data_IF_486373717994
#
_entry.id   IF_486373717994
#
_cell.length_a   1.000
_cell.length_b   1.000
_cell.length_c   1.000
_cell.angle_alpha   90.00
_cell.angle_beta   90.00
_cell.angle_gamma   90.00
#
_symmetry.space_group_name_H-M   'P 1'
#
loop_
_entity.id
_entity.type
_entity.pdbx_description
1 polymer ?
#
# COMPACT_ATOMS: atom_id res chain seq x y z
N UNK A 1 -8.67 -4.48 -4.68
CA UNK A 1 -8.83 -4.95 -3.51
C UNK A 1 -8.88 -3.20 -3.16
N UNK A 2 -10.43 -2.38 -2.25
CA UNK A 2 -10.25 -1.40 -2.24
C UNK A 2 -10.49 -1.03 -0.66
N UNK A 3 -9.48 -0.22 -0.10
CA UNK A 3 -9.49 0.31 1.38
C UNK A 3 -10.24 1.14 1.36
N UNK A 4 -11.07 1.79 2.50
CA UNK A 4 -12.09 2.86 2.50
C UNK A 4 -10.72 3.89 3.44
N UNK A 5 -10.42 4.96 2.47
CA UNK A 5 -9.88 5.96 2.97
C UNK A 5 -9.10 7.24 2.45
N UNK A 6 -8.53 7.63 2.66
CA UNK A 6 -7.70 8.88 1.21
C UNK A 6 -6.18 9.04 1.22
N UNK A 7 -5.97 8.60 -0.38
CA UNK A 7 -4.55 8.51 -0.08
C UNK A 7 -3.75 9.70 0.11
N UNK A 8 -4.85 11.59 0.66
CA UNK A 8 -3.63 12.27 0.64
C UNK A 8 -3.36 12.47 2.14
N UNK A 9 -4.82 11.69 2.70
CA UNK A 9 -4.50 12.01 4.45
C UNK A 9 -3.47 10.91 4.52
N UNK A 10 -3.66 9.69 4.78
CA UNK A 10 -3.12 8.35 4.50
C UNK A 10 -1.92 7.91 4.47
N UNK A 11 -1.38 8.59 3.26
CA UNK A 11 -0.19 8.35 2.30
C UNK A 11 1.08 8.03 3.50
N UNK A 12 1.14 8.36 4.60
CA UNK A 12 1.89 7.85 5.67
C UNK A 12 1.84 6.52 6.04
N UNK A 13 0.24 6.40 6.42
CA UNK A 13 0.02 4.87 6.68
C UNK A 13 0.57 3.58 5.72
N UNK A 14 -0.20 3.90 4.54
CA UNK A 14 0.03 3.67 3.43
C UNK A 14 1.77 2.76 2.78
N UNK A 15 2.46 4.13 2.95
CA UNK A 15 3.93 3.58 2.76
C UNK A 15 4.40 2.89 4.46
N UNK A 16 3.82 2.62 5.60
CA UNK A 16 4.20 2.25 6.62
C UNK A 16 3.82 0.32 6.42
N UNK A 17 2.63 0.69 5.83
CA UNK A 17 1.80 -0.78 5.96
C UNK A 17 2.91 -1.40 4.62
N UNK A 18 2.83 -0.87 3.19
CA UNK A 18 4.26 -1.74 2.51
C UNK A 18 5.62 -1.55 3.19
N UNK A 19 5.95 -1.13 3.70
CA UNK A 19 7.34 -1.16 4.53
C UNK A 19 7.48 -2.49 5.02
N UNK A 20 6.57 -2.31 5.92
CA UNK A 20 6.01 -4.05 6.92
C UNK A 20 6.14 -5.63 6.07
N UNK A 21 5.70 -4.66 5.19
CA UNK A 21 5.71 -6.07 3.90
C UNK A 21 7.37 -6.27 3.62
N UNK A 22 7.83 -5.29 3.40
CA UNK A 22 8.89 -5.56 2.61
C UNK A 22 9.21 -4.75 1.87
N UNK A 23 7.76 -4.03 0.98
CA UNK A 23 7.93 -3.13 0.14
C UNK A 23 8.59 -1.21 0.28
N UNK A 24 8.60 -1.41 -0.79
CA UNK A 24 9.53 0.34 -0.40
C UNK A 24 8.80 1.55 -2.04
N UNK A 25 8.18 2.61 -1.80
CA UNK A 25 8.30 3.15 -2.71
C UNK A 25 8.95 3.61 -4.04
N UNK A 26 8.44 3.36 -5.16
CA UNK A 26 9.21 3.12 -6.31
C UNK A 26 8.89 4.40 -6.83
N UNK A 27 7.22 5.10 -6.84
CA UNK A 27 6.73 5.90 -8.04
C UNK A 27 5.89 6.59 -7.54
N UNK A 28 5.89 8.13 -7.28
CA UNK A 28 4.63 8.94 -6.51
C UNK A 28 4.30 10.33 -7.80
N UNK A 29 2.88 9.86 -8.11
CA UNK A 29 2.53 10.93 -9.16
C UNK A 29 1.61 11.71 -8.62
N UNK A 30 1.11 11.57 -7.13
CA UNK A 30 0.30 12.71 -6.39
C UNK A 30 -1.08 11.78 -6.40
N UNK A 31 -1.22 11.44 -7.33
CA UNK A 31 -2.89 10.80 -7.63
C UNK A 31 -2.53 9.35 -7.33
N UNK A 32 -1.59 8.57 -7.54
CA UNK A 32 -1.14 7.10 -6.75
C UNK A 32 -0.02 7.23 -6.53
N UNK A 33 0.77 5.36 -6.17
CA UNK A 33 1.85 5.21 -5.67
C UNK A 33 2.38 4.19 -6.12
N UNK A 34 3.27 3.94 -6.36
CA UNK A 34 3.75 2.37 -6.89
C UNK A 34 4.59 1.83 -5.66
N UNK A 35 4.55 0.59 -5.70
CA UNK A 35 5.45 0.29 -4.79
C UNK A 35 6.34 -1.03 -4.85
N UNK A 36 7.88 -1.11 -4.85
CA UNK A 36 8.28 -2.54 -4.88
C UNK A 36 9.19 -3.21 -4.18
N UNK A 37 9.12 -4.87 -4.12
CA UNK A 37 10.05 -5.45 -3.35
C UNK A 37 11.37 -4.68 -2.99
N UNK A 38 11.50 -4.30 -1.33
CA UNK A 38 12.53 -3.70 -1.33
C UNK A 38 14.33 -4.63 -1.75
N UNK A 39 14.00 -5.79 -1.56
CA UNK A 39 15.32 -6.58 -1.35
C UNK A 39 15.19 -6.76 -2.94
N UNK A 40 15.93 -7.09 -3.55
CA UNK A 40 16.45 -7.77 -4.98
C UNK A 40 16.41 -9.34 -5.04
N UNK A 41 17.03 -9.56 -3.97
CA UNK A 41 16.58 -11.54 -4.06
C UNK A 41 14.98 -11.78 -4.04
N UNK A 42 13.56 -10.89 -3.36
CA UNK A 42 12.39 -10.95 -3.32
C UNK A 42 12.01 -10.66 -4.77
N UNK A 43 12.75 -9.76 -5.64
CA UNK A 43 11.96 -9.13 -6.58
C UNK A 43 12.13 -10.48 -7.87
N UNK A 44 13.45 -11.05 -7.33
CA UNK A 44 13.63 -12.09 -8.27
C UNK A 44 12.87 -13.69 -8.17
N UNK A 45 12.46 -13.65 -6.68
CA UNK A 45 11.43 -14.83 -6.41
C UNK A 45 10.05 -14.31 -6.86
N UNK A 46 10.20 -13.13 -7.15
CA UNK A 46 8.85 -12.82 -7.72
C UNK A 46 8.67 -12.56 -9.15
N UNK A 47 9.63 -12.99 -9.70
CA UNK A 47 9.68 -13.11 -11.49
C UNK A 47 9.27 -11.41 -11.48
N UNK A 48 9.87 -10.86 -11.01
CA UNK A 48 9.88 -9.12 -10.97
C UNK A 48 8.45 -8.60 -11.12
N UNK A 49 7.49 -9.40 -10.76
CA UNK A 49 5.57 -9.02 -10.38
C UNK A 49 5.39 -8.73 -9.03
N UNK A 50 6.12 -7.92 -8.44
CA UNK A 50 7.03 -7.15 -7.34
C UNK A 50 6.02 -6.01 -7.15
N UNK A 51 5.67 -5.44 -8.31
CA UNK A 51 4.90 -3.95 -8.06
C UNK A 51 3.28 -4.06 -7.91
N UNK A 52 2.73 -3.43 -6.76
CA UNK A 52 2.02 -2.78 -6.10
C UNK A 52 1.30 -1.34 -6.66
N UNK A 53 0.37 -1.21 -7.55
CA UNK A 53 -0.04 0.38 -7.43
C UNK A 53 -1.22 0.66 -6.34
N UNK A 54 -1.00 2.04 -5.71
CA UNK A 54 -2.06 2.28 -5.06
C UNK A 54 -2.34 3.39 -5.92
N UNK A 55 -4.21 3.66 -5.79
CA UNK A 55 -4.20 5.11 -6.36
C UNK A 55 -5.84 5.46 -5.85
N UNK A 56 -5.88 6.55 -5.72
CA UNK A 56 -7.42 7.09 -5.07
C UNK A 56 -8.72 6.91 -5.72
N UNK A 57 -9.87 6.22 -5.59
CA UNK A 57 -10.93 6.07 -5.94
C UNK A 57 -11.91 5.92 -5.73
N UNK A 58 -12.33 7.67 -5.70
CA UNK A 58 -13.77 8.32 -4.98
C UNK A 58 -13.15 8.41 -3.14
N UNK A 59 -13.80 7.74 -2.38
CA UNK A 59 -13.11 7.46 -1.16
C UNK A 59 -12.50 6.17 -0.86
N UNK A 60 -12.23 6.00 -1.93
CA UNK A 60 -11.22 4.16 -1.64
C UNK A 60 -10.20 4.13 -2.11
N UNK A 61 -9.25 3.59 -1.54
CA UNK A 61 -7.83 3.72 -1.80
C UNK A 61 -7.84 2.23 -2.31
N UNK A 62 -7.36 2.43 -3.68
CA UNK A 62 -7.49 0.96 -4.41
C UNK A 62 -5.93 0.54 -4.47
N UNK A 63 -5.71 -1.10 -4.38
CA UNK A 63 -4.79 -1.39 -4.48
C UNK A 63 -4.71 -2.66 -5.40
N UNK A 64 -3.84 -2.40 -6.46
CA UNK A 64 -3.67 -3.77 -7.09
C UNK A 64 -2.29 -3.99 -7.69
N UNK A 65 -2.13 -5.31 -8.14
CA UNK A 65 -0.89 -5.99 -8.00
C UNK A 65 -1.23 -7.22 -7.54
N UNK A 66 0.17 -7.90 -7.24
CA UNK A 66 -0.12 -9.27 -6.60
C UNK A 66 -0.74 -9.46 -5.71
N UNK A 67 -1.70 -10.72 -5.97
CA UNK A 67 -2.54 -11.00 -5.11
C UNK A 67 -2.30 -11.52 -3.27
N UNK A 68 -1.37 -11.93 -3.81
CA UNK A 68 -0.87 -12.09 -1.98
C UNK A 68 -0.04 -10.88 -1.39
N UNK A 69 0.33 -10.03 -2.15
CA UNK A 69 0.74 -8.99 -1.09
C UNK A 69 -0.18 -7.76 -1.16
N UNK A 70 -0.95 -7.24 -1.87
CA UNK A 70 -2.61 -7.02 -1.42
C UNK A 70 -3.26 -7.65 -0.74
N UNK A 71 -3.39 -8.82 -0.50
CA UNK A 71 -4.00 -9.52 0.62
C UNK A 71 -3.04 -9.94 2.04
N UNK A 72 -2.21 -9.47 2.15
CA UNK A 72 -1.58 -9.00 3.55
C UNK A 72 -1.21 -7.41 3.79
N UNK A 73 -1.10 -6.47 2.96
CA UNK A 73 -0.97 -5.28 2.91
C UNK A 73 -2.46 -4.43 3.15
N UNK A 74 -3.46 -4.89 2.65
CA UNK A 74 -4.94 -4.45 2.88
C UNK A 74 -5.40 -4.45 3.83
N UNK A 75 -5.65 -5.11 5.06
CA UNK A 75 -5.94 -5.47 6.45
C UNK A 75 -4.54 -4.96 7.31
N UNK A 76 -3.53 -5.09 7.04
CA UNK A 76 -3.01 -4.14 7.95
C UNK A 76 -2.71 -2.20 7.56
N UNK A 77 -3.44 -1.71 6.50
CA UNK A 77 -3.78 -0.54 6.26
C UNK A 77 -4.80 0.09 6.42
N UNK A 78 -5.92 -1.15 6.43
CA UNK A 78 -6.89 -0.86 7.52
C UNK A 78 -6.92 -0.73 8.67
N UNK A 79 -6.20 -1.84 9.71
CA UNK A 79 -5.88 -1.12 10.90
C UNK A 79 -5.18 -0.32 11.03
N UNK A 80 -4.20 0.15 10.06
CA UNK A 80 -3.21 1.71 10.48
C UNK A 80 -4.13 3.19 10.31
N UNK A 81 -5.59 2.96 9.54
CA UNK A 81 -6.02 3.87 9.33
C UNK A 81 -7.49 3.40 10.43
N UNK A 82 -8.02 2.65 10.95
CA UNK A 82 -8.87 2.48 11.73
C UNK A 82 -8.32 3.25 13.43
N UNK A 83 -6.55 3.00 13.51
CA UNK A 83 -6.12 3.34 14.84
C UNK A 83 -5.97 5.04 14.82
N UNK A 84 -5.87 5.32 13.89
CA UNK A 84 -5.42 6.80 13.52
C UNK A 84 -6.85 7.69 13.77
N UNK A 85 -7.83 7.13 12.76
CA UNK A 85 -9.41 7.67 13.44
C UNK A 85 -9.59 7.54 14.30
N UNK A 86 -9.26 6.58 15.64
CA UNK A 86 -9.45 6.44 17.13
C UNK A 86 -8.68 7.38 17.54
N UNK A 87 -7.23 7.99 17.56
CA UNK A 87 -6.78 8.42 17.92
C UNK A 87 -6.95 10.00 17.58
N UNK A 88 -7.61 10.33 16.60
CA UNK A 88 -8.19 11.55 16.50
C UNK A 88 -9.29 12.14 17.55
N UNK A 89 -10.22 11.15 17.93
CA UNK A 89 -11.43 11.63 18.69
C UNK A 89 -10.64 11.47 20.21
#
# INVERSE_FOLDING_TARGET
>A
RRVEGFLADDRERVVNAFRAEGFVPADDDGEGMTFRAASPLRRLWLHFDDEVRVAQFGQWIELSGQRRTVARVAPRLEGYIAAHARTKE
#
